data_IF_094051098876
#
_entry.id   IF_094051098876
#
_cell.length_a   1.000
_cell.length_b   1.000
_cell.length_c   1.000
_cell.angle_alpha   90.00
_cell.angle_beta   90.00
_cell.angle_gamma   90.00
#
_symmetry.space_group_name_H-M   'P 1'
#
loop_
_entity.id
_entity.type
_entity.pdbx_description
1 polymer ?
#
# COMPACT_ATOMS: atom_id res chain seq x y z
N UNK A 1 -3.24 26.85 -17.54
CA UNK A 1 -3.49 26.52 -17.11
C UNK A 1 -3.63 26.14 -17.03
N UNK A 2 -3.49 26.10 -17.40
CA UNK A 2 -3.94 25.62 -16.33
C UNK A 2 -4.04 25.43 -15.77
N UNK A 3 -3.58 24.95 -15.81
CA UNK A 3 -4.04 24.99 -14.82
C UNK A 3 -4.52 23.93 -14.46
N UNK A 4 -4.31 23.96 -14.70
CA UNK A 4 -4.72 23.82 -14.45
C UNK A 4 -5.04 23.05 -13.73
N UNK A 5 -5.42 23.32 -14.00
CA UNK A 5 -5.30 22.61 -13.63
C UNK A 5 -4.66 22.15 -13.24
N UNK A 6 -4.81 22.18 -13.55
CA UNK A 6 -4.62 21.69 -12.92
C UNK A 6 -4.81 21.32 -12.81
N UNK A 7 -4.94 21.81 -12.68
CA UNK A 7 -4.62 21.39 -12.13
C UNK A 7 -4.94 20.49 -11.84
N UNK A 8 -5.06 20.74 -11.93
CA UNK A 8 -5.47 20.26 -11.28
C UNK A 8 -4.93 19.82 -11.45
N UNK A 9 -5.38 19.73 -11.46
CA UNK A 9 -5.55 18.69 -11.10
C UNK A 9 -4.69 17.24 -10.94
N UNK A 10 -4.17 17.75 -10.66
CA UNK A 10 -3.73 16.63 -9.83
C UNK A 10 -3.74 16.71 -8.48
N UNK A 11 -4.82 17.32 -8.11
CA UNK A 11 -4.83 17.45 -6.54
C UNK A 11 -6.00 16.30 -6.25
N UNK A 12 -6.31 15.23 -7.16
CA UNK A 12 -7.01 14.51 -7.09
C UNK A 12 -6.78 13.73 -5.60
N UNK A 13 -7.58 13.55 -4.36
CA UNK A 13 -6.60 12.25 -3.35
C UNK A 13 -7.30 11.22 -3.85
N UNK A 14 -6.40 9.95 -3.34
CA UNK A 14 -6.71 8.97 -3.93
C UNK A 14 -7.21 7.63 -2.34
N UNK A 15 -8.27 7.33 -2.68
CA UNK A 15 -8.92 6.82 -1.14
C UNK A 15 -8.25 5.35 -1.10
N UNK A 16 -7.52 5.17 0.29
CA UNK A 16 -7.26 3.91 0.06
C UNK A 16 -8.12 3.40 1.46
N UNK A 17 -8.72 1.87 1.54
CA UNK A 17 -8.99 1.50 2.54
C UNK A 17 -7.90 0.35 3.51
N UNK A 18 -7.97 1.17 4.63
CA UNK A 18 -7.42 0.07 5.90
C UNK A 18 -8.67 -0.57 6.56
N UNK A 19 -8.36 -1.71 7.33
CA UNK A 19 -8.98 -1.96 8.53
C UNK A 19 -7.57 -1.86 10.02
N UNK A 20 -8.53 -1.78 10.91
CA UNK A 20 -7.97 -2.01 12.23
C UNK A 20 -8.96 -2.31 13.42
N UNK A 21 -7.97 -2.22 14.51
CA UNK A 21 -8.92 -2.38 15.76
C UNK A 21 -7.83 -2.11 17.16
N UNK A 22 -9.19 -2.23 18.21
CA UNK A 22 -7.91 -1.52 19.40
C UNK A 22 -7.33 -2.64 20.17
N UNK A 23 -5.91 -3.04 20.33
CA UNK A 23 -5.50 -3.82 21.17
C UNK A 23 -5.45 -3.73 22.59
N UNK A 24 -5.23 -4.87 23.49
CA UNK A 24 -5.45 -4.93 24.92
C UNK A 24 -4.83 -3.64 25.54
N UNK A 25 -3.53 -3.59 25.01
CA UNK A 25 -3.06 -2.16 25.46
C UNK A 25 -3.46 -0.91 25.54
N UNK A 26 -4.47 -0.64 24.38
CA UNK A 26 -4.84 0.56 24.11
C UNK A 26 -4.04 1.21 22.60
N UNK A 27 -2.87 0.33 22.41
CA UNK A 27 -3.34 0.87 20.76
C UNK A 27 -3.50 -0.09 19.60
N UNK A 28 -3.95 1.31 18.58
CA UNK A 28 -4.44 1.31 17.27
C UNK A 28 -3.58 0.10 16.60
N UNK A 29 -3.92 -1.09 15.69
CA UNK A 29 -3.17 -1.81 14.95
C UNK A 29 -4.35 -1.97 13.97
N UNK A 30 -3.70 -1.89 12.74
CA UNK A 30 -3.93 -1.71 11.20
C UNK A 30 -3.44 -2.31 10.25
N UNK A 31 -4.07 -2.41 9.05
CA UNK A 31 -3.05 -2.78 7.99
C UNK A 31 -3.91 -2.01 6.60
N UNK A 32 -3.44 -1.63 5.75
CA UNK A 32 -3.92 -1.41 3.81
C UNK A 32 -4.68 -2.61 3.65
N UNK A 33 -6.22 -2.74 3.16
CA UNK A 33 -6.75 -3.71 3.11
C UNK A 33 -5.82 -4.60 1.42
N UNK A 34 -5.10 -3.77 1.10
CA UNK A 34 -4.49 -4.13 0.06
C UNK A 34 -2.59 -4.81 -0.01
N UNK A 35 -2.34 -4.44 1.50
CA UNK A 35 -1.04 -4.86 2.21
C UNK A 35 -1.82 -6.00 3.40
N UNK A 36 -2.28 -6.67 3.56
CA UNK A 36 -2.69 -7.49 4.82
C UNK A 36 -1.39 -8.06 5.56
N UNK A 37 -0.59 -8.27 5.26
CA UNK A 37 0.36 -9.09 5.81
C UNK A 37 1.34 -7.88 6.59
N UNK A 38 0.81 -6.22 5.80
CA UNK A 38 1.76 -5.60 6.53
C UNK A 38 1.14 -5.03 7.63
N UNK A 39 1.58 -5.05 8.78
CA UNK A 39 0.73 -5.00 9.83
C UNK A 39 1.42 -3.45 10.98
N UNK A 40 0.66 -2.20 10.92
CA UNK A 40 1.37 -1.17 12.03
C UNK A 40 0.73 -0.93 13.12
N UNK A 41 0.91 0.37 13.52
CA UNK A 41 0.29 0.43 15.09
C UNK A 41 0.52 1.64 15.53
N UNK A 42 -0.39 2.83 15.86
CA UNK A 42 -0.29 3.55 16.38
C UNK A 42 -0.98 4.07 17.96
N UNK A 43 -1.10 5.06 18.40
CA UNK A 43 -1.20 5.41 19.74
C UNK A 43 -2.96 6.35 19.82
N UNK A 44 -3.23 6.68 18.41
CA UNK A 44 -4.40 7.31 18.43
C UNK A 44 -4.87 7.26 16.36
N UNK A 45 -5.80 7.23 16.32
CA UNK A 45 -5.65 7.25 14.62
C UNK A 45 -5.52 8.08 14.02
N UNK A 46 -4.78 9.45 13.82
CA UNK A 46 -3.83 10.23 13.50
C UNK A 46 -2.51 9.44 12.99
N UNK A 47 -2.17 8.96 14.37
CA UNK A 47 -0.87 8.68 14.26
C UNK A 47 -0.89 6.99 13.48
N UNK A 48 -2.17 6.31 13.45
CA UNK A 48 -2.26 4.56 12.62
C UNK A 48 -2.27 5.51 11.20
N UNK A 49 -2.61 6.53 10.88
CA UNK A 49 -2.76 6.58 9.81
C UNK A 49 -1.57 7.47 8.76
N UNK A 50 -0.85 8.14 9.75
CA UNK A 50 0.81 8.69 9.52
C UNK A 50 1.32 7.24 9.16
N UNK A 51 1.46 5.95 9.90
CA UNK A 51 1.94 4.82 10.15
C UNK A 51 1.46 4.50 8.53
N UNK A 52 0.36 3.89 8.67
CA UNK A 52 -0.35 3.24 7.34
C UNK A 52 -0.24 4.26 5.78
N UNK A 53 0.41 5.83 5.68
CA UNK A 53 1.09 6.19 4.94
C UNK A 53 2.19 5.75 4.28
N UNK A 54 3.42 5.69 5.66
CA UNK A 54 4.47 5.69 5.02
C UNK A 54 4.26 3.73 4.59
N UNK A 55 3.98 2.54 5.10
CA UNK A 55 3.57 2.02 4.64
C UNK A 55 3.18 1.13 3.07
N UNK A 56 2.27 2.89 2.55
CA UNK A 56 1.51 2.72 1.00
C UNK A 56 3.21 3.27 0.22
N UNK A 57 3.64 3.90 0.78
CA UNK A 57 5.07 4.47 -0.13
C UNK A 57 6.26 3.40 -0.28
N UNK A 58 6.15 2.77 1.08
CA UNK A 58 7.21 1.53 1.05
C UNK A 58 7.24 0.62 0.35
N UNK A 59 6.05 0.21 0.44
CA UNK A 59 5.27 -0.81 -0.38
C UNK A 59 5.50 -0.46 -2.44
N UNK A 60 4.69 0.72 -2.23
CA UNK A 60 4.89 1.45 -3.37
C UNK A 60 6.25 1.50 -4.42
N UNK A 61 6.96 1.58 -3.37
CA UNK A 61 8.75 1.77 -3.90
C UNK A 61 9.33 0.56 -4.24
N UNK A 62 9.17 -0.46 -3.57
CA UNK A 62 9.12 -2.06 -3.36
C UNK A 62 8.88 -2.46 -4.95
N UNK A 63 7.56 -2.52 -5.19
CA UNK A 63 7.13 -2.63 -6.57
C UNK A 63 7.42 -2.17 -7.83
N UNK A 64 8.03 -0.82 -7.42
CA UNK A 64 8.46 -0.04 -8.56
C UNK A 64 9.87 -0.87 -8.65
N UNK A 65 10.63 -1.32 -7.63
CA UNK A 65 11.80 -1.79 -8.00
C UNK A 65 12.07 -3.38 -8.15
N UNK A 66 10.72 -4.16 -8.01
CA UNK A 66 10.56 -5.65 -7.94
C UNK A 66 10.53 -5.42 -10.00
N UNK A 67 9.63 -4.70 -10.43
CA UNK A 67 8.80 -4.68 -11.90
C UNK A 67 10.38 -4.82 -12.52
N UNK A 68 11.27 -3.52 -11.82
CA UNK A 68 12.19 -3.20 -12.97
C UNK A 68 13.70 -4.98 -13.35
N UNK A 69 13.47 -5.34 -12.18
CA UNK A 69 14.47 -6.71 -11.90
C UNK A 69 13.70 -8.09 -12.26
N UNK A 70 12.17 -7.95 -12.56
CA UNK A 70 11.19 -9.42 -13.17
C UNK A 70 11.80 -9.62 -14.64
N UNK A 71 11.96 -10.68 -14.75
CA UNK A 71 11.82 -11.31 -15.85
C UNK A 71 10.80 -12.60 -16.32
N UNK A 72 10.79 -12.62 -17.58
CA UNK A 72 9.78 -13.59 -17.56
C UNK A 72 9.96 -14.23 -18.73
N UNK A 73 9.54 -15.54 -18.28
CA UNK A 73 10.38 -16.46 -18.95
C UNK A 73 8.74 -17.55 -19.31
N UNK A 74 9.27 -18.60 -19.72
CA UNK A 74 8.12 -19.94 -20.83
C UNK A 74 8.49 -21.12 -20.39
N UNK A 75 7.78 -21.51 -19.39
CA UNK A 75 8.05 -23.31 -18.84
C UNK A 75 7.30 -24.08 -19.44
N UNK A 76 8.26 -24.94 -20.41
CA UNK A 76 6.81 -26.04 -20.98
C UNK A 76 7.06 -27.07 -20.19
N UNK A 77 6.14 -27.72 -19.69
CA UNK A 77 5.89 -29.11 -18.88
C UNK A 77 5.17 -30.12 -20.02
N UNK A 78 5.93 -31.62 -19.91
CA UNK A 78 5.11 -32.66 -20.04
C UNK A 78 4.09 -32.94 -18.92
N UNK A 79 2.87 -32.71 -19.50
CA UNK A 79 2.17 -33.61 -18.90
C UNK A 79 1.65 -34.73 -19.27
N UNK A 80 1.12 -36.06 -18.59
CA UNK A 80 0.54 -36.90 -18.36
C UNK A 80 -0.71 -37.26 -19.26
N UNK A 81 -0.23 -38.11 -19.63
CA UNK A 81 -1.82 -38.56 -20.52
C UNK A 81 -2.78 -39.21 -19.57
#
# INVERSE_FOLDING_TARGET
MLEYSSLLINNTFMEIEYTYWEANDGWLVGYLNFYPDHLTQGHDLSELEDMLADVYQIRKDEEKRLKQKLKSGILKLKVPA
#
